data_IF_283019525130
#
_entry.id   IF_283019525130
#
_cell.length_a   1.000
_cell.length_b   1.000
_cell.length_c   1.000
_cell.angle_alpha   90.00
_cell.angle_beta   90.00
_cell.angle_gamma   90.00
#
_symmetry.space_group_name_H-M   'P 1'
#
loop_
_entity.id
_entity.type
_entity.pdbx_description
1 polymer ?
#
# COMPACT_ATOMS: atom_id res chain seq x y z
N UNK A 1 -64.27 -43.54 28.55
CA UNK A 1 -64.54 -42.76 27.68
C UNK A 1 -64.25 -41.54 27.73
N UNK A 2 -63.17 -41.04 27.15
CA UNK A 2 -62.90 -40.10 26.45
C UNK A 2 -61.54 -40.11 26.00
N UNK A 3 -61.60 -40.14 24.58
CA UNK A 3 -60.51 -40.00 23.94
C UNK A 3 -59.72 -38.23 23.99
N UNK A 4 -58.83 -38.14 24.89
CA UNK A 4 -58.01 -36.81 24.50
C UNK A 4 -56.79 -36.95 23.42
N UNK A 5 -57.20 -37.27 22.67
CA UNK A 5 -56.19 -36.63 21.29
C UNK A 5 -55.62 -35.03 22.16
N UNK A 6 -54.45 -34.95 22.34
CA UNK A 6 -53.65 -33.67 22.57
C UNK A 6 -52.89 -33.63 21.15
N UNK A 7 -53.44 -32.94 20.47
CA UNK A 7 -52.56 -32.63 19.20
C UNK A 7 -51.52 -31.73 19.24
N UNK A 8 -50.73 -32.19 19.65
CA UNK A 8 -48.83 -31.15 19.82
C UNK A 8 -48.56 -30.74 18.63
N UNK A 9 -48.79 -29.82 17.73
CA UNK A 9 -48.50 -29.11 16.73
C UNK A 9 -46.99 -28.59 17.47
N UNK A 10 -46.49 -29.41 17.08
CA UNK A 10 -44.85 -28.99 17.07
C UNK A 10 -44.88 -27.84 15.74
N UNK A 11 -44.98 -26.70 16.14
CA UNK A 11 -44.37 -25.55 15.05
C UNK A 11 -42.73 -25.42 15.01
N UNK A 12 -42.16 -26.38 14.46
CA UNK A 12 -40.68 -26.02 14.01
C UNK A 12 -40.88 -25.16 13.14
N UNK A 13 -40.66 -23.75 13.01
CA UNK A 13 -39.84 -22.82 12.65
C UNK A 13 -38.57 -23.15 11.82
N UNK A 14 -38.24 -22.96 10.94
CA UNK A 14 -37.10 -23.04 10.41
C UNK A 14 -35.85 -22.16 10.58
N UNK A 15 -35.65 -21.90 11.70
CA UNK A 15 -34.89 -20.33 11.32
C UNK A 15 -33.78 -20.15 10.42
N UNK A 16 -34.52 -18.80 10.02
CA UNK A 16 -34.11 -18.79 8.36
C UNK A 16 -32.08 -18.44 8.60
N UNK A 17 -31.38 -19.51 8.36
CA UNK A 17 -30.38 -18.99 8.91
C UNK A 17 -29.38 -19.24 7.18
N UNK A 18 -29.97 -17.70 6.56
CA UNK A 18 -29.92 -17.71 5.21
C UNK A 18 -28.72 -16.59 4.63
N UNK A 19 -28.78 -15.88 5.82
CA UNK A 19 -28.26 -14.82 5.51
C UNK A 19 -26.56 -14.34 5.90
N UNK A 20 -25.92 -15.76 6.16
CA UNK A 20 -24.57 -15.66 6.73
C UNK A 20 -23.86 -16.32 5.77
N UNK A 21 -23.83 -16.69 4.71
CA UNK A 21 -23.19 -17.73 3.81
C UNK A 21 -22.46 -16.76 2.92
N UNK A 22 -22.55 -15.51 3.08
CA UNK A 22 -21.90 -14.82 1.84
C UNK A 22 -20.81 -13.98 2.46
N UNK A 23 -20.35 -14.48 3.59
CA UNK A 23 -19.52 -13.78 4.62
C UNK A 23 -18.77 -14.53 4.99
N UNK A 24 -18.99 -15.87 5.56
CA UNK A 24 -17.73 -17.08 5.89
C UNK A 24 -16.62 -17.38 4.88
N UNK A 25 -17.05 -17.42 3.26
CA UNK A 25 -16.52 -17.41 2.04
C UNK A 25 -15.06 -16.62 2.28
N UNK A 26 -15.51 -15.38 2.95
CA UNK A 26 -14.33 -14.36 2.62
C UNK A 26 -13.16 -14.21 4.28
N UNK A 27 -13.78 -14.72 5.30
CA UNK A 27 -12.80 -14.70 6.31
C UNK A 27 -11.81 -15.37 6.47
N UNK A 28 -11.77 -16.76 5.64
CA UNK A 28 -11.16 -17.86 4.94
C UNK A 28 -9.90 -17.23 4.22
N UNK A 29 -10.19 -16.63 3.14
CA UNK A 29 -8.57 -15.89 2.51
C UNK A 29 -7.92 -15.34 2.91
N UNK A 30 -6.72 -15.66 2.67
CA UNK A 30 -5.17 -14.87 3.03
C UNK A 30 -5.28 -13.49 2.43
N UNK A 31 -5.05 -12.04 3.31
CA UNK A 31 -5.21 -10.83 2.50
C UNK A 31 -4.23 -10.95 1.15
N UNK A 32 -4.79 -10.30 0.26
CA UNK A 32 -3.98 -10.28 -0.99
C UNK A 32 -2.66 -9.01 -1.32
N UNK A 33 -1.87 -9.44 -1.43
CA UNK A 33 -0.60 -8.99 -1.73
C UNK A 33 -0.63 -7.59 -3.10
N UNK A 34 -0.81 -6.59 -3.35
CA UNK A 34 -0.76 -5.88 -4.24
C UNK A 34 0.18 -4.58 -4.30
N UNK A 35 0.82 -4.30 -5.70
CA UNK A 35 1.87 -3.32 -5.84
C UNK A 35 0.91 -2.27 -6.58
N UNK A 36 1.30 -1.38 -5.95
CA UNK A 36 0.56 -0.03 -6.51
C UNK A 36 2.12 1.08 -6.96
N UNK A 37 1.71 1.09 -8.64
CA UNK A 37 2.57 2.18 -9.11
C UNK A 37 2.13 3.47 -9.22
N UNK A 38 3.42 3.95 -8.36
CA UNK A 38 3.26 5.37 -8.19
C UNK A 38 2.84 6.00 -10.01
N UNK A 39 2.11 6.50 -10.48
CA UNK A 39 2.07 7.23 -11.69
C UNK A 39 1.39 8.39 -12.04
N UNK A 40 2.08 9.64 -12.58
CA UNK A 40 3.58 9.14 -13.91
C UNK A 40 4.88 8.83 -12.96
N UNK A 41 5.68 8.06 -13.79
CA UNK A 41 7.31 8.45 -12.98
C UNK A 41 7.50 9.51 -12.45
N UNK A 42 8.47 9.28 -11.47
CA UNK A 42 9.16 10.47 -10.87
C UNK A 42 10.38 11.26 -11.95
N UNK A 43 10.37 12.22 -12.28
CA UNK A 43 11.41 13.29 -13.32
C UNK A 43 11.60 13.99 -12.55
N UNK A 44 12.91 14.45 -12.09
CA UNK A 44 13.45 15.47 -11.69
C UNK A 44 15.12 15.71 -12.00
N UNK A 45 15.44 16.86 -10.87
CA UNK A 45 16.66 17.02 -10.86
C UNK A 45 16.71 17.04 -9.48
N UNK A 46 18.48 16.14 -9.30
CA UNK A 46 19.56 15.94 -8.19
C UNK A 46 20.64 16.46 -7.97
N UNK A 47 21.52 16.19 -7.16
CA UNK A 47 22.41 16.89 -7.04
C UNK A 47 22.68 18.46 -7.24
N UNK A 48 22.45 18.70 -6.32
CA UNK A 48 22.70 20.39 -6.48
C UNK A 48 23.44 20.59 -5.28
N UNK A 49 24.63 20.03 -5.15
CA UNK A 49 25.80 20.24 -4.64
C UNK A 49 27.00 21.32 -4.92
N UNK A 50 26.35 22.33 -6.06
CA UNK A 50 27.28 23.01 -6.47
C UNK A 50 27.95 23.12 -7.99
N UNK A 51 27.72 21.41 -8.72
CA UNK A 51 28.15 21.43 -10.32
C UNK A 51 27.42 22.21 -10.80
N UNK A 52 28.02 22.40 -11.86
CA UNK A 52 27.72 23.54 -13.03
C UNK A 52 26.61 22.49 -13.84
N UNK A 53 26.90 21.31 -13.61
CA UNK A 53 25.71 20.34 -14.47
C UNK A 53 24.01 19.76 -13.88
N UNK A 54 23.49 20.19 -14.58
CA UNK A 54 22.12 20.07 -13.86
C UNK A 54 21.65 18.44 -14.39
N UNK A 55 21.79 17.53 -12.94
CA UNK A 55 21.62 15.80 -13.19
C UNK A 55 19.76 15.86 -13.10
N UNK A 56 19.72 14.81 -13.91
CA UNK A 56 18.39 14.23 -14.17
C UNK A 56 17.94 12.91 -13.90
N UNK A 57 16.78 12.31 -12.97
CA UNK A 57 16.55 11.23 -12.35
C UNK A 57 15.10 11.23 -12.83
N UNK A 58 15.17 9.41 -13.64
CA UNK A 58 13.68 9.22 -13.51
C UNK A 58 13.36 7.63 -12.91
N UNK A 59 12.48 7.66 -11.95
CA UNK A 59 12.18 6.78 -11.07
C UNK A 59 10.88 5.88 -11.13
N UNK A 60 10.41 4.67 -11.57
CA UNK A 60 9.48 4.14 -11.34
C UNK A 60 9.11 3.37 -10.22
N UNK A 61 8.44 3.90 -9.06
CA UNK A 61 8.54 3.22 -7.65
C UNK A 61 6.86 2.79 -8.03
N UNK A 62 7.34 1.37 -7.16
CA UNK A 62 5.97 0.35 -6.68
C UNK A 62 5.68 0.35 -5.51
N UNK A 63 4.76 0.27 -4.62
CA UNK A 63 4.90 0.27 -3.56
C UNK A 63 3.69 -0.75 -2.87
N UNK A 64 4.38 -2.18 -2.13
CA UNK A 64 3.38 -3.30 -1.69
C UNK A 64 2.98 -2.74 -0.70
N UNK A 65 1.21 -3.64 -0.60
CA UNK A 65 0.39 -3.77 0.38
C UNK A 65 -0.11 -4.82 0.56
N UNK A 66 -0.76 -5.30 1.44
CA UNK A 66 -1.49 -6.31 1.93
C UNK A 66 -2.62 -5.78 2.56
N UNK A 67 -4.05 -6.20 1.94
CA UNK A 67 -5.02 -6.45 2.02
C UNK A 67 -5.74 -4.92 0.82
N UNK A 68 -7.12 -5.11 0.56
CA UNK A 68 -7.62 -4.14 -0.41
C UNK A 68 -7.49 -2.53 0.51
N UNK A 69 -8.02 -2.78 1.69
CA UNK A 69 -7.97 -1.60 2.68
C UNK A 69 -6.96 -0.69 2.67
N UNK A 70 -5.93 -1.30 2.91
CA UNK A 70 -4.48 -0.66 2.69
C UNK A 70 -4.26 -0.16 1.39
N UNK A 71 -4.52 -1.11 0.06
CA UNK A 71 -4.15 -0.58 -1.26
C UNK A 71 -5.68 0.65 -1.73
N UNK A 72 -6.33 1.06 -0.77
CA UNK A 72 -7.27 1.97 -0.72
C UNK A 72 -6.62 3.20 -0.22
N UNK A 73 -6.14 2.96 0.86
CA UNK A 73 -5.65 4.17 1.87
C UNK A 73 -4.43 4.84 1.07
N UNK A 74 -3.64 3.75 0.47
CA UNK A 74 -2.33 4.34 -0.13
C UNK A 74 -2.44 5.28 -1.46
N UNK A 75 -3.84 4.79 -1.88
CA UNK A 75 -4.53 5.49 -3.53
C UNK A 75 -4.50 6.56 -2.90
N UNK A 76 -5.27 6.79 -2.04
CA UNK A 76 -5.91 8.28 -1.80
C UNK A 76 -5.00 9.06 -0.92
N UNK A 77 -4.12 8.37 -0.11
CA UNK A 77 -2.53 9.24 0.14
C UNK A 77 -1.78 9.36 -1.07
N UNK A 78 -1.80 9.12 -2.09
CA UNK A 78 -0.85 9.13 -2.96
C UNK A 78 -0.40 10.50 -3.46
N UNK A 79 -0.95 11.65 -3.40
CA UNK A 79 -0.36 13.06 -3.50
C UNK A 79 0.49 13.65 -2.07
N UNK A 80 0.52 13.00 -1.47
CA UNK A 80 1.22 12.96 -0.11
C UNK A 80 2.34 11.93 0.43
N UNK A 81 2.15 10.71 -0.61
CA UNK A 81 3.14 9.91 -0.31
C UNK A 81 4.32 10.40 -1.78
N UNK A 82 3.59 10.95 -2.93
CA UNK A 82 4.43 11.73 -3.95
C UNK A 82 5.25 12.57 -3.49
N UNK A 83 4.89 14.15 -3.03
CA UNK A 83 5.31 14.88 -2.68
C UNK A 83 6.37 14.85 -1.71
N UNK A 84 6.71 14.00 -0.89
CA UNK A 84 7.31 13.34 0.51
C UNK A 84 8.80 12.72 -0.49
N UNK A 85 8.47 11.94 -1.17
CA UNK A 85 9.84 11.59 -2.50
C UNK A 85 10.05 12.12 -3.37
N UNK A 86 9.13 13.46 -4.31
CA UNK A 86 10.17 14.09 -4.51
C UNK A 86 11.13 14.85 -3.86
N UNK A 87 10.78 15.26 -2.41
CA UNK A 87 11.71 15.82 -1.71
C UNK A 87 12.78 14.96 -1.21
N UNK A 88 12.59 14.13 -0.90
CA UNK A 88 13.62 12.91 -0.92
C UNK A 88 14.69 12.78 -2.28
N UNK A 89 14.19 12.59 -3.27
CA UNK A 89 14.90 12.48 -4.80
C UNK A 89 15.74 13.94 -5.04
N UNK A 90 14.97 14.80 -4.74
CA UNK A 90 15.48 15.96 -5.10
C UNK A 90 16.83 16.42 -4.03
N UNK A 91 17.22 16.20 -2.79
CA UNK A 91 17.84 16.07 -1.54
C UNK A 91 19.34 14.82 -2.31
N UNK A 92 19.00 14.15 -2.91
CA UNK A 92 20.33 13.79 -3.03
C UNK A 92 21.32 14.24 -3.99
N UNK A 93 22.96 13.39 -4.12
CA UNK A 93 23.84 13.58 -4.29
C UNK A 93 24.47 12.65 -5.66
N UNK A 94 25.30 12.89 -6.26
CA UNK A 94 25.86 12.26 -7.15
C UNK A 94 26.03 10.77 -6.84
N UNK A 95 26.81 10.74 -5.36
CA UNK A 95 27.45 10.03 -4.08
C UNK A 95 26.00 8.44 -4.28
N UNK A 96 25.04 9.58 -3.74
CA UNK A 96 23.92 8.75 -2.99
C UNK A 96 23.03 8.21 -4.64
N UNK A 97 23.10 8.35 -5.58
CA UNK A 97 22.53 7.92 -6.58
C UNK A 97 23.55 6.81 -7.78
N UNK A 98 24.55 6.72 -7.65
CA UNK A 98 25.27 6.33 -8.53
C UNK A 98 26.49 4.72 -7.87
N UNK A 99 25.96 4.45 -7.06
CA UNK A 99 26.37 3.00 -6.24
C UNK A 99 24.80 2.13 -5.83
N UNK A 100 25.14 0.49 -5.90
CA UNK A 100 23.99 -0.24 -5.69
C UNK A 100 23.84 0.00 -4.23
N UNK A 101 24.92 0.20 -3.40
CA UNK A 101 24.57 0.52 -1.69
C UNK A 101 23.54 2.11 -1.07
N UNK A 102 24.32 2.82 -2.31
CA UNK A 102 23.51 3.70 -1.82
C UNK A 102 22.37 3.96 -2.43
N UNK A 103 22.02 3.13 -3.95
CA UNK A 103 20.83 3.35 -4.11
C UNK A 103 19.96 2.37 -3.07
N UNK A 104 20.02 1.23 -2.61
CA UNK A 104 19.73 0.55 -1.44
C UNK A 104 19.04 1.21 -0.38
N UNK A 105 20.37 2.09 0.07
CA UNK A 105 19.70 3.14 1.26
C UNK A 105 18.58 4.05 0.90
N UNK A 106 18.08 4.63 -0.09
CA UNK A 106 17.85 5.72 -0.68
C UNK A 106 16.07 5.08 -0.72
N UNK A 107 16.39 3.56 -1.48
CA UNK A 107 14.83 2.59 -1.15
C UNK A 107 14.63 2.20 0.14
N UNK A 108 15.23 2.29 1.37
CA UNK A 108 14.80 1.96 2.62
C UNK A 108 14.58 3.14 2.98
N UNK A 109 15.19 4.50 2.64
CA UNK A 109 14.69 5.58 3.08
C UNK A 109 13.96 6.04 3.00
N UNK A 110 13.28 5.92 1.26
CA UNK A 110 11.82 6.30 0.63
C UNK A 110 10.97 5.34 0.90
N UNK A 111 11.15 3.98 1.71
CA UNK A 111 9.63 3.43 2.27
C UNK A 111 9.75 3.71 3.77
N UNK A 112 10.78 4.33 4.18
CA UNK A 112 10.46 4.78 5.95
C UNK A 112 9.49 5.96 5.83
N UNK A 113 10.02 6.78 5.00
CA UNK A 113 9.15 8.15 4.38
C UNK A 113 7.99 7.90 4.20
N UNK A 114 7.70 6.88 3.53
CA UNK A 114 6.20 6.58 3.04
C UNK A 114 5.51 6.05 3.81
N UNK A 115 6.25 5.03 4.87
CA UNK A 115 5.57 4.43 5.97
C UNK A 115 4.93 5.66 7.35
N UNK A 116 5.93 6.46 6.78
CA UNK A 116 4.94 7.69 8.07
C UNK A 116 4.61 8.67 7.28
N UNK A 117 4.43 9.14 6.06
CA UNK A 117 3.52 9.21 5.86
C UNK A 117 2.34 8.92 6.00
N UNK A 118 1.65 7.91 5.72
CA UNK A 118 1.25 6.82 6.14
C UNK A 118 0.50 6.56 7.36
N UNK A 119 1.39 6.71 8.40
CA UNK A 119 1.08 6.63 9.52
C UNK A 119 0.18 7.78 10.22
N UNK A 120 0.75 8.70 9.88
CA UNK A 120 0.74 9.89 10.16
C UNK A 120 -0.87 9.85 9.86
N UNK A 121 -1.36 10.03 8.44
CA UNK A 121 -2.81 9.82 7.96
C UNK A 121 -3.53 9.04 8.24
N UNK A 122 -2.79 7.60 8.74
CA UNK A 122 -4.39 6.73 8.89
C UNK A 122 -3.73 6.02 10.05
N UNK A 123 -2.68 6.28 10.91
CA UNK A 123 -2.27 5.42 12.37
C UNK A 123 -1.58 4.35 12.09
N UNK A 124 -1.87 3.89 10.60
CA UNK A 124 -0.60 2.62 10.50
C UNK A 124 0.15 2.60 9.34
N UNK A 125 1.40 2.32 9.13
CA UNK A 125 2.26 2.19 8.25
C UNK A 125 1.87 1.87 7.01
N UNK A 126 0.86 0.61 6.77
CA UNK A 126 0.44 0.35 5.63
C UNK A 126 1.41 -0.19 4.64
N UNK A 127 2.52 0.35 4.30
CA UNK A 127 3.46 0.03 3.18
C UNK A 127 4.21 -0.81 3.99
N UNK A 128 4.26 -2.16 3.28
CA UNK A 128 5.84 -3.09 3.47
C UNK A 128 6.92 -3.07 2.81
N UNK A 129 6.30 -2.52 1.57
CA UNK A 129 7.77 -2.55 0.63
C UNK A 129 7.88 -1.16 -0.29
N UNK A 130 9.17 -0.66 -0.68
CA UNK A 130 9.21 0.09 -1.82
C UNK A 130 9.92 -0.31 -2.99
N UNK A 131 9.76 -0.69 -4.13
CA UNK A 131 10.14 -0.47 -5.08
C UNK A 131 10.94 0.37 -5.85
N UNK A 132 12.23 0.15 -6.54
CA UNK A 132 12.35 0.92 -7.92
C UNK A 132 11.99 -0.43 -9.42
N UNK A 133 10.94 0.16 -10.17
CA UNK A 133 11.06 -0.70 -11.01
C UNK A 133 11.60 -0.46 -11.92
N UNK A 134 12.07 0.63 -11.96
CA UNK A 134 13.22 1.59 -12.96
C UNK A 134 13.93 2.47 -12.42
N UNK A 135 15.35 3.08 -12.17
CA UNK A 135 15.86 3.78 -11.77
C UNK A 135 16.69 4.05 -12.53
N UNK A 136 16.38 5.56 -13.33
CA UNK A 136 17.38 5.81 -15.04
C UNK A 136 18.51 7.21 -14.22
N UNK A 137 19.58 6.97 -14.22
CA UNK A 137 20.23 8.40 -13.37
C UNK A 137 21.07 9.10 -14.60
N UNK A 138 21.16 10.54 -14.98
CA UNK A 138 21.50 10.99 -16.16
C UNK A 138 22.28 12.20 -15.53
#
# INVERSE_FOLDING_TARGET
VKAWIMLMLALSLPAAVMAEEGKEAKEGEAPKVSYITLSPPFVGNYGLDGTAKLKVYKADVALRVTGDAAAAAVKANEPLIRNQLVALFAQQTTETMNNLEAKEKLRQEALKQTQQVMNDETGKPMVEDLLFNNLIIQ
#
